data_IF_751409505102
#
_entry.id   IF_751409505102
#
_cell.length_a   1.000
_cell.length_b   1.000
_cell.length_c   1.000
_cell.angle_alpha   90.00
_cell.angle_beta   90.00
_cell.angle_gamma   90.00
#
_symmetry.space_group_name_H-M   'P 1'
#
loop_
_entity.id
_entity.type
_entity.pdbx_description
1 polymer ?
#
# COMPACT_ATOMS: atom_id res chain seq x y z
N UNK A 1 13.72 -15.42 -8.05
CA UNK A 1 12.55 -15.00 -7.41
C UNK A 1 11.84 -14.62 -8.09
N UNK A 2 10.19 -14.80 -8.43
CA UNK A 2 9.21 -13.89 -9.33
C UNK A 2 8.87 -13.13 -8.39
N UNK A 3 8.89 -11.95 -8.54
CA UNK A 3 7.58 -11.02 -7.53
C UNK A 3 6.68 -10.22 -8.80
N UNK A 4 5.47 -9.75 -8.04
CA UNK A 4 4.41 -8.96 -8.89
C UNK A 4 4.34 -8.13 -8.04
N UNK A 5 4.12 -6.32 -8.39
CA UNK A 5 3.90 -5.28 -8.00
C UNK A 5 2.78 -4.78 -9.15
N UNK A 6 1.96 -4.16 -8.24
CA UNK A 6 0.79 -3.80 -8.97
C UNK A 6 0.18 -2.58 -8.78
N UNK A 7 0.25 -1.36 -9.77
CA UNK A 7 -0.36 0.34 -9.52
C UNK A 7 -1.72 0.36 -10.16
N UNK A 8 -2.58 0.62 -9.28
CA UNK A 8 -3.75 0.83 -9.38
C UNK A 8 -4.22 2.30 -9.83
N UNK A 9 -4.83 2.26 -10.67
CA UNK A 9 -5.23 3.80 -11.35
C UNK A 9 -6.79 4.29 -10.62
N UNK A 10 -7.21 5.35 -9.97
CA UNK A 10 -7.89 5.55 -8.81
C UNK A 10 -9.38 6.41 -9.96
N UNK A 11 -8.85 6.48 -11.38
CA UNK A 11 -10.11 7.22 -12.34
C UNK A 11 -10.17 6.84 -13.62
N UNK A 12 -11.42 5.65 -13.63
CA UNK A 12 -11.52 4.93 -14.52
C UNK A 12 -11.81 5.67 -15.90
N UNK A 13 -11.85 6.96 -16.05
CA UNK A 13 -12.08 7.22 -17.37
C UNK A 13 -10.44 7.33 -18.34
N UNK A 14 -9.60 7.14 -17.18
CA UNK A 14 -8.45 7.22 -17.88
C UNK A 14 -7.90 5.73 -18.40
N UNK A 15 -8.75 4.59 -18.48
CA UNK A 15 -8.13 3.49 -18.50
C UNK A 15 -7.09 3.32 -20.34
N UNK A 16 -8.13 4.18 -21.33
CA UNK A 16 -6.93 4.47 -23.04
C UNK A 16 -6.01 5.09 -22.32
N UNK A 17 -6.10 5.97 -21.68
CA UNK A 17 -4.79 6.63 -21.67
C UNK A 17 -3.66 5.82 -20.92
N UNK A 18 -4.15 4.84 -19.92
CA UNK A 18 -3.01 3.95 -19.07
C UNK A 18 -2.45 2.91 -20.10
N UNK A 19 -3.20 2.65 -21.03
CA UNK A 19 -2.76 1.78 -22.21
C UNK A 19 -2.15 2.37 -23.13
N UNK A 20 -2.20 3.48 -23.58
CA UNK A 20 -1.59 4.29 -24.31
C UNK A 20 0.21 5.04 -23.31
N UNK A 21 -0.15 4.98 -22.22
CA UNK A 21 0.94 5.43 -21.30
C UNK A 21 2.11 3.99 -21.20
N UNK A 22 1.21 2.23 -21.52
CA UNK A 22 2.23 1.62 -21.06
C UNK A 22 2.68 1.35 -22.52
N UNK A 23 2.28 1.14 -23.86
CA UNK A 23 2.52 1.14 -25.25
C UNK A 23 4.07 2.44 -24.93
N UNK A 24 3.81 3.33 -24.95
CA UNK A 24 4.93 4.56 -24.62
C UNK A 24 5.76 4.28 -24.02
N UNK A 25 5.74 3.71 -22.77
CA UNK A 25 7.01 3.09 -21.49
C UNK A 25 7.74 1.61 -22.36
N UNK A 26 6.92 0.73 -23.42
CA UNK A 26 7.85 -0.25 -23.47
C UNK A 26 7.21 -0.38 -25.42
N UNK A 27 8.23 0.58 -25.80
CA UNK A 27 8.20 0.65 -26.95
C UNK A 27 9.05 -0.94 -28.15
N UNK A 28 7.95 -1.49 -28.63
CA UNK A 28 8.60 -2.59 -29.49
C UNK A 28 8.67 -3.49 -28.94
N UNK A 29 7.90 -3.69 -27.50
CA UNK A 29 7.33 -5.01 -26.86
C UNK A 29 6.59 -5.91 -27.13
N UNK A 30 6.78 -6.62 -27.64
CA UNK A 30 5.32 -7.94 -28.03
C UNK A 30 4.18 -7.62 -26.62
N UNK A 31 2.70 -7.71 -27.88
CA UNK A 31 1.70 -7.55 -27.27
C UNK A 31 0.52 -8.57 -27.25
N UNK A 32 0.16 -9.24 -25.93
CA UNK A 32 -1.05 -9.88 -26.28
C UNK A 32 -2.40 -9.61 -25.91
N UNK A 33 -3.19 -9.84 -26.21
CA UNK A 33 -4.36 -9.90 -25.21
C UNK A 33 -5.37 -11.28 -24.73
N UNK A 34 -5.92 -10.82 -23.78
CA UNK A 34 -6.57 -11.60 -23.43
C UNK A 34 -7.92 -11.22 -22.83
N UNK A 35 -9.06 -11.87 -22.33
CA UNK A 35 -9.94 -11.59 -21.72
C UNK A 35 -9.82 -13.03 -20.29
N UNK A 36 -10.29 -11.96 -19.34
CA UNK A 36 -10.55 -12.95 -17.56
C UNK A 36 -11.57 -12.90 -17.04
N UNK A 37 -12.33 -13.61 -16.69
CA UNK A 37 -13.22 -13.91 -16.09
C UNK A 37 -13.60 -14.87 -15.09
N UNK A 38 -13.97 -14.56 -14.40
CA UNK A 38 -14.08 -15.71 -13.02
C UNK A 38 -15.28 -15.05 -11.98
N UNK A 39 -16.04 -16.39 -11.35
CA UNK A 39 -16.87 -16.22 -10.70
C UNK A 39 -16.55 -17.14 -9.44
N UNK A 40 -17.64 -16.35 -8.26
CA UNK A 40 -17.12 -16.66 -6.90
C UNK A 40 -18.29 -17.58 -6.47
N UNK A 41 -18.58 -17.42 -5.33
CA UNK A 41 -19.86 -17.84 -4.43
C UNK A 41 -20.11 -16.26 -4.15
N UNK A 42 -21.43 -16.60 -3.81
CA UNK A 42 -22.30 -15.24 -3.81
C UNK A 42 -22.57 -14.05 -4.80
N UNK A 43 -22.61 -14.90 -6.20
CA UNK A 43 -22.60 -13.74 -7.20
C UNK A 43 -21.41 -12.72 -7.92
N UNK A 44 -20.58 -13.09 -6.74
CA UNK A 44 -18.79 -12.20 -6.67
C UNK A 44 -18.34 -12.59 -7.76
N UNK A 45 -17.62 -11.86 -8.82
CA UNK A 45 -17.14 -12.22 -9.64
C UNK A 45 -16.27 -11.02 -10.53
N UNK A 46 -15.28 -11.44 -11.14
CA UNK A 46 -14.33 -10.37 -11.79
C UNK A 46 -14.24 -10.41 -13.62
N UNK A 47 -14.28 -9.06 -14.48
CA UNK A 47 -14.37 -9.49 -15.96
C UNK A 47 -13.62 -8.42 -16.30
N UNK A 48 -12.49 -9.35 -16.65
CA UNK A 48 -11.34 -7.43 -17.16
C UNK A 48 -10.61 -8.64 -18.65
N UNK A 49 -10.09 -7.23 -19.18
CA UNK A 49 -9.23 -7.46 -20.25
C UNK A 49 -7.50 -7.16 -20.08
N UNK A 50 -6.84 -8.39 -20.24
CA UNK A 50 -5.89 -8.08 -19.79
C UNK A 50 -4.54 -8.18 -21.27
N UNK A 51 -4.08 -6.71 -21.39
CA UNK A 51 -2.34 -6.90 -22.28
C UNK A 51 -1.66 -7.06 -22.12
N UNK A 52 -1.07 -7.82 -22.17
CA UNK A 52 0.99 -8.54 -21.96
C UNK A 52 1.06 -7.91 -22.58
N UNK A 53 2.75 -6.91 -22.03
CA UNK A 53 3.59 -6.50 -22.92
C UNK A 53 4.79 -7.51 -22.22
N UNK A 54 5.46 -7.78 -23.46
CA UNK A 54 6.86 -8.63 -23.12
C UNK A 54 8.37 -8.28 -23.88
N UNK A 55 8.69 -6.72 -23.23
CA UNK A 55 9.63 -6.17 -23.39
C UNK A 55 10.68 -7.39 -24.29
N UNK A 56 11.37 -6.98 -25.45
CA UNK A 56 12.47 -7.59 -25.91
C UNK A 56 14.10 -7.31 -25.66
N UNK A 57 14.13 -6.57 -25.05
CA UNK A 57 15.57 -6.29 -24.04
C UNK A 57 15.58 -6.38 -22.32
N UNK A 58 14.71 -6.98 -22.02
CA UNK A 58 14.95 -6.98 -20.78
C UNK A 58 14.06 -8.98 -20.33
N UNK A 59 15.02 -9.97 -20.18
CA UNK A 59 14.78 -10.83 -19.67
C UNK A 59 13.81 -11.24 -18.28
N UNK A 60 12.95 -11.66 -18.21
CA UNK A 60 12.28 -12.00 -17.04
C UNK A 60 11.41 -10.78 -16.43
N UNK A 61 10.96 -9.63 -17.43
CA UNK A 61 10.23 -9.05 -17.40
C UNK A 61 9.33 -9.21 -17.82
N UNK A 62 7.50 -8.87 -17.53
CA UNK A 62 6.12 -9.23 -18.09
C UNK A 62 5.65 -8.15 -17.40
N UNK A 63 5.21 -7.08 -18.11
CA UNK A 63 3.88 -5.79 -18.24
C UNK A 63 3.14 -6.38 -18.06
N UNK A 64 1.70 -6.11 -17.41
CA UNK A 64 0.18 -6.06 -17.99
C UNK A 64 -0.46 -5.22 -17.15
N UNK A 65 -1.30 -4.67 -18.82
CA UNK A 65 -1.94 -3.40 -18.40
C UNK A 65 -3.71 -4.44 -18.09
N UNK A 66 -4.10 -4.59 -17.07
CA UNK A 66 -5.58 -5.06 -16.65
C UNK A 66 -6.65 -3.91 -16.43
N UNK A 67 -7.65 -4.11 -17.28
CA UNK A 67 -9.46 -3.15 -17.27
C UNK A 67 -10.04 -4.11 -17.25
N UNK A 68 -10.68 -3.42 -16.60
CA UNK A 68 -12.64 -3.87 -16.15
C UNK A 68 -13.37 -3.53 -15.05
N UNK A 69 -14.03 -4.65 -14.09
CA UNK A 69 -14.97 -4.32 -13.07
C UNK A 69 -14.42 -6.03 -12.38
N UNK A 70 -14.64 -5.66 -10.74
CA UNK A 70 -14.89 -6.71 -9.96
C UNK A 70 -16.21 -6.22 -9.21
N UNK A 71 -17.19 -7.67 -9.14
CA UNK A 71 -18.21 -7.54 -8.42
C UNK A 71 -18.16 -7.80 -7.32
N UNK A 72 -18.19 -7.06 -5.90
CA UNK A 72 -18.15 -7.76 -4.65
C UNK A 72 -19.12 -6.80 -4.26
N UNK A 73 -19.96 -8.53 -3.55
CA UNK A 73 -21.36 -7.94 -2.34
C UNK A 73 -22.11 -7.01 -2.89
N UNK A 74 -22.67 -6.58 -4.57
CA UNK A 74 -23.39 -5.90 -5.11
C UNK A 74 -22.74 -4.60 -5.64
N UNK A 75 -21.37 -4.77 -5.11
CA UNK A 75 -20.50 -3.00 -5.37
C UNK A 75 -20.16 -3.58 -6.66
N UNK A 76 -20.14 -2.42 -7.74
CA UNK A 76 -19.18 -2.52 -8.79
C UNK A 76 -17.97 -1.75 -8.65
N UNK A 77 -16.61 -2.52 -8.66
CA UNK A 77 -15.63 -1.82 -8.50
C UNK A 77 -14.65 -1.60 -9.71
N UNK A 78 -14.38 -0.65 -10.18
CA UNK A 78 -13.47 -0.77 -11.36
C UNK A 78 -11.80 -1.17 -11.08
N UNK A 79 -11.34 -1.56 -12.11
CA UNK A 79 -9.96 -2.06 -12.05
C UNK A 79 -9.49 -1.56 -13.32
N UNK A 80 -8.65 -0.66 -13.06
CA UNK A 80 -7.48 -0.57 -14.10
C UNK A 80 -5.80 -0.64 -13.48
N UNK A 81 -5.21 -1.80 -13.53
CA UNK A 81 -4.09 -2.05 -13.12
C UNK A 81 -3.34 -2.11 -14.05
N UNK A 82 -1.73 -1.30 -13.41
CA UNK A 82 -0.46 -2.08 -14.30
C UNK A 82 0.38 -2.87 -13.14
N UNK A 83 0.67 -3.87 -13.77
CA UNK A 83 0.93 -5.56 -13.27
C UNK A 83 2.46 -5.25 -13.48
N UNK A 84 3.34 -5.28 -12.78
CA UNK A 84 4.81 -5.40 -13.19
C UNK A 84 5.64 -7.04 -12.38
N UNK A 85 5.52 -7.60 -13.76
CA UNK A 85 6.04 -9.36 -12.76
C UNK A 85 7.59 -9.50 -13.07
N UNK A 86 8.09 -9.91 -12.89
CA UNK A 86 10.21 -9.94 -12.49
C UNK A 86 10.84 -10.41 -11.93
N UNK A 87 11.88 -10.49 -12.07
CA UNK A 87 13.12 -11.69 -11.00
C UNK A 87 13.57 -10.72 -10.40
N UNK A 88 13.43 -10.67 -9.29
CA UNK A 88 14.33 -10.09 -7.91
C UNK A 88 15.84 -10.29 -8.03
N UNK A 89 16.38 -11.58 -8.33
CA UNK A 89 17.56 -11.70 -8.66
C UNK A 89 18.27 -11.32 -9.85
N UNK A 90 17.69 -10.68 -10.86
CA UNK A 90 18.47 -9.78 -11.77
C UNK A 90 17.67 -8.28 -11.53
N UNK A 91 19.50 -7.58 -11.05
CA UNK A 91 19.12 -6.60 -10.71
C UNK A 91 19.05 -5.38 -12.23
N UNK A 92 19.31 -5.68 -12.77
CA UNK A 92 19.22 -4.87 -14.77
C UNK A 92 17.63 -4.76 -14.75
N UNK A 93 16.56 -6.01 -14.21
CA UNK A 93 15.42 -6.23 -14.37
C UNK A 93 14.79 -5.20 -13.36
N UNK A 94 15.12 -5.01 -12.16
CA UNK A 94 14.88 -4.17 -10.69
C UNK A 94 14.91 -2.90 -11.36
N UNK A 95 16.02 -2.18 -11.51
CA UNK A 95 16.31 -1.17 -12.16
C UNK A 95 15.34 -0.30 -13.39
N UNK A 96 15.15 -1.74 -14.10
CA UNK A 96 14.18 -1.04 -15.35
C UNK A 96 12.92 -1.37 -15.06
N UNK A 97 12.16 -1.93 -14.09
CA UNK A 97 11.13 -2.24 -13.16
C UNK A 97 10.66 -0.48 -12.41
N UNK A 98 12.21 -0.39 -11.65
CA UNK A 98 12.06 0.74 -10.97
C UNK A 98 11.85 2.35 -12.13
N UNK A 99 12.72 2.25 -13.14
CA UNK A 99 12.55 3.19 -14.00
C UNK A 99 10.94 3.55 -14.54
N UNK A 100 10.36 2.42 -14.81
CA UNK A 100 8.97 2.21 -15.43
C UNK A 100 8.14 2.63 -14.58
N UNK A 101 7.81 2.15 -13.15
CA UNK A 101 7.18 2.72 -12.00
C UNK A 101 7.73 4.52 -11.88
N UNK A 102 9.10 4.88 -11.91
CA UNK A 102 8.83 6.10 -11.59
C UNK A 102 8.20 6.84 -12.87
N UNK A 103 8.24 6.42 -14.06
CA UNK A 103 7.73 6.99 -15.17
C UNK A 103 6.06 7.17 -15.24
N UNK A 104 5.73 5.65 -14.55
CA UNK A 104 4.15 5.82 -14.03
C UNK A 104 3.57 7.11 -13.42
N UNK A 105 4.32 6.72 -12.43
CA UNK A 105 4.10 8.07 -11.16
C UNK A 105 4.53 9.36 -11.38
N UNK A 106 5.33 9.28 -12.11
CA UNK A 106 4.96 11.16 -13.44
C UNK A 106 4.13 11.20 -14.04
N UNK A 107 3.26 10.53 -14.30
CA UNK A 107 2.26 10.92 -15.22
C UNK A 107 1.06 11.21 -14.20
N UNK A 108 0.25 12.49 -14.76
CA UNK A 108 -0.70 13.11 -14.47
C UNK A 108 -2.03 12.22 -13.62
N UNK A 109 -2.09 10.68 -14.18
CA UNK A 109 -2.75 9.28 -13.16
C UNK A 109 -2.58 9.43 -11.63
N UNK A 110 -3.31 9.01 -10.95
CA UNK A 110 -3.33 8.81 -9.76
C UNK A 110 -3.40 7.66 -9.71
N UNK A 111 -2.36 7.20 -8.67
CA UNK A 111 -2.09 5.64 -8.42
C UNK A 111 -1.71 5.46 -7.14
N UNK A 112 -2.31 4.57 -6.73
CA UNK A 112 -2.42 3.64 -5.45
C UNK A 112 -1.50 1.63 -5.55
N UNK A 113 -0.67 1.89 -4.67
CA UNK A 113 -0.44 0.13 -4.70
C UNK A 113 -1.45 -0.53 -4.32
N UNK A 114 -1.46 -1.86 -5.09
CA UNK A 114 -2.42 -2.76 -4.91
C UNK A 114 -1.91 -4.22 -5.19
N UNK A 115 -3.12 -4.78 -4.34
CA UNK A 115 -2.71 -6.89 -4.56
C UNK A 115 -3.12 -7.06 -5.94
N UNK A 116 -1.29 -7.44 -6.74
CA UNK A 116 -1.90 -8.23 -7.97
C UNK A 116 -2.75 -9.05 -8.34
N UNK A 117 -3.43 -10.24 -7.53
CA UNK A 117 -4.22 -10.73 -8.04
C UNK A 117 -5.48 -10.78 -7.36
N UNK A 118 -6.52 -10.76 -8.47
CA UNK A 118 -7.67 -9.84 -8.46
C UNK A 118 -8.92 -11.01 -7.63
N UNK A 119 -8.75 -12.45 -7.57
CA UNK A 119 -8.97 -12.90 -6.28
C UNK A 119 -8.75 -13.11 -5.08
N UNK A 120 -7.34 -12.63 -5.02
CA UNK A 120 -7.35 -12.28 -3.53
C UNK A 120 -7.75 -11.05 -2.87
N UNK A 121 -7.69 -10.15 -3.73
CA UNK A 121 -8.69 -8.20 -3.88
C UNK A 121 -10.21 -9.03 -3.28
N UNK A 122 -11.17 -10.24 -3.88
CA UNK A 122 -12.07 -10.70 -3.78
C UNK A 122 -12.45 -11.14 -2.57
N UNK A 123 -11.69 -11.79 -1.99
CA UNK A 123 -11.48 -12.32 -0.49
C UNK A 123 -11.04 -11.50 0.45
N UNK A 124 -10.42 -10.37 0.02
CA UNK A 124 -9.88 -9.37 0.94
C UNK A 124 -11.31 -7.97 1.45
N UNK A 125 -11.43 -7.63 0.12
CA UNK A 125 -13.00 -7.46 0.29
C UNK A 125 -14.79 -7.93 0.91
N UNK A 126 -14.49 -9.20 0.97
CA UNK A 126 -15.32 -9.93 1.76
C UNK A 126 -15.18 -10.24 3.15
N UNK A 127 -13.77 -9.76 3.53
CA UNK A 127 -12.84 -10.22 4.77
C UNK A 127 -12.91 -11.28 5.28
N UNK A 128 -12.76 -12.62 4.15
CA UNK A 128 -12.49 -13.61 4.49
C UNK A 128 -11.18 -13.91 3.63
N UNK A 129 -10.15 -12.98 3.94
CA UNK A 129 -8.77 -13.14 3.97
C UNK A 129 -7.81 -14.17 4.53
N UNK A 130 -7.80 -15.24 3.91
CA UNK A 130 -7.21 -16.31 4.23
C UNK A 130 -5.62 -16.29 4.09
N UNK A 131 -4.75 -16.10 5.09
CA UNK A 131 -3.27 -15.81 4.50
C UNK A 131 -2.48 -16.97 3.99
N UNK A 132 -3.11 -17.99 3.99
CA UNK A 132 -2.40 -19.30 3.63
C UNK A 132 -2.47 -19.28 1.84
N UNK A 133 -3.69 -18.84 0.96
CA UNK A 133 -4.08 -18.11 -0.42
C UNK A 133 -2.36 -17.23 -0.62
N UNK A 134 -1.81 -16.49 0.37
CA UNK A 134 -0.34 -15.70 -0.07
C UNK A 134 0.94 -16.42 -0.69
N UNK A 135 0.63 -18.03 0.11
CA UNK A 135 1.90 -18.76 0.30
C UNK A 135 2.83 -18.85 -1.37
N UNK A 136 3.24 -17.84 -1.74
CA UNK A 136 4.36 -18.74 -2.90
C UNK A 136 5.77 -19.25 -1.85
N UNK A 137 5.69 -18.84 -0.78
CA UNK A 137 6.73 -18.66 0.16
C UNK A 137 6.50 -19.62 1.42
N UNK A 138 7.48 -20.39 1.88
CA UNK A 138 7.49 -21.25 3.09
C UNK A 138 6.47 -20.62 4.54
N UNK A 139 5.60 -20.69 4.31
CA UNK A 139 4.61 -20.44 5.45
C UNK A 139 5.54 -20.26 7.05
N UNK A 140 6.78 -21.82 7.23
CA UNK A 140 7.44 -21.59 8.20
C UNK A 140 8.58 -20.88 8.19
N UNK A 141 8.66 -20.14 7.46
CA UNK A 141 9.82 -19.46 7.54
C UNK A 141 9.76 -17.64 8.02
N UNK A 142 10.26 -17.49 8.78
CA UNK A 142 10.77 -16.25 9.22
C UNK A 142 10.56 -14.72 7.83
N UNK A 143 11.04 -15.55 6.82
CA UNK A 143 11.24 -14.46 5.49
C UNK A 143 9.07 -14.12 5.36
N UNK A 144 8.51 -15.18 5.73
CA UNK A 144 7.04 -15.04 5.36
C UNK A 144 6.65 -13.71 5.72
N UNK A 145 7.16 -13.33 7.13
CA UNK A 145 6.33 -12.27 7.75
C UNK A 145 6.43 -10.80 6.55
N UNK A 146 7.89 -10.82 5.87
CA UNK A 146 8.27 -9.57 5.34
C UNK A 146 7.41 -10.46 3.86
N UNK A 147 7.50 -10.77 3.47
CA UNK A 147 7.13 -11.12 2.40
C UNK A 147 5.06 -11.17 1.80
N UNK A 148 4.57 -11.79 2.84
CA UNK A 148 3.24 -11.80 2.63
C UNK A 148 2.79 -10.62 3.71
N UNK A 149 3.09 -10.55 4.89
CA UNK A 149 2.53 -9.26 5.50
C UNK A 149 2.42 -7.79 5.33
N UNK A 150 3.93 -7.69 4.96
CA UNK A 150 4.46 -6.46 4.62
C UNK A 150 3.69 -5.69 3.11
N UNK A 151 3.89 -6.38 2.25
CA UNK A 151 2.89 -6.06 1.24
C UNK A 151 1.32 -5.59 1.58
N UNK A 152 0.83 -6.08 2.05
CA UNK A 152 -0.67 -5.49 2.52
C UNK A 152 -0.42 -4.65 3.77
N UNK A 153 0.36 -4.21 4.21
CA UNK A 153 0.62 -3.13 5.20
C UNK A 153 0.94 -2.15 4.28
N UNK A 154 1.19 -2.00 3.20
CA UNK A 154 1.65 -0.70 2.21
C UNK A 154 0.54 -0.32 1.51
N UNK A 155 0.03 -1.64 0.81
CA UNK A 155 -1.25 -1.08 0.13
C UNK A 155 -2.38 -0.49 0.79
N UNK A 156 -2.69 -1.16 2.43
CA UNK A 156 -3.64 -0.12 2.94
C UNK A 156 -3.03 1.22 3.78
N UNK A 157 -2.24 1.06 3.95
CA UNK A 157 -1.75 2.59 3.71
C UNK A 157 -1.44 3.91 2.82
N UNK A 158 -1.59 2.83 1.62
CA UNK A 158 -1.38 4.23 0.87
C UNK A 158 -2.89 4.21 0.12
N UNK A 159 -3.90 3.23 0.26
CA UNK A 159 -5.03 3.52 -0.03
C UNK A 159 -6.19 4.46 0.99
N UNK A 160 -5.37 4.59 2.41
CA UNK A 160 -6.07 5.46 3.29
C UNK A 160 -5.54 6.74 3.03
N UNK A 161 -4.07 6.99 2.42
CA UNK A 161 -3.84 8.06 2.08
C UNK A 161 -4.22 9.14 0.95
N UNK A 162 -4.86 8.14 -0.37
CA UNK A 162 -5.40 8.20 -1.21
C UNK A 162 -6.70 8.75 -0.16
N UNK A 163 -7.82 8.02 0.27
CA UNK A 163 -8.64 8.26 0.54
C UNK A 163 -8.51 10.06 1.59
N UNK A 164 -7.61 9.66 2.64
CA UNK A 164 -7.42 11.47 3.49
C UNK A 164 -7.19 12.63 2.25
N UNK A 165 -6.48 12.12 1.26
CA UNK A 165 -6.66 13.59 -0.01
C UNK A 165 -7.67 13.75 -0.34
N UNK A 166 -8.57 12.93 -1.02
CA UNK A 166 -9.83 12.74 -1.01
C UNK A 166 -10.88 13.69 -0.58
N UNK A 167 -11.31 13.05 0.57
CA UNK A 167 -12.07 13.64 1.39
C UNK A 167 -11.94 14.45 2.44
N UNK A 168 -10.68 14.32 2.77
CA UNK A 168 -9.89 15.87 3.74
C UNK A 168 -9.24 14.99 5.08
N UNK A 169 -8.92 15.30 6.01
CA UNK A 169 -8.46 14.60 7.36
C UNK A 169 -9.98 14.63 8.07
N UNK A 170 -10.78 13.65 7.78
CA UNK A 170 -11.45 13.03 8.59
C UNK A 170 -10.89 12.45 9.81
N UNK A 171 -12.02 12.64 10.98
CA UNK A 171 -11.41 11.85 12.02
C UNK A 171 -11.02 10.63 12.22
N UNK A 172 -11.74 9.84 11.56
CA UNK A 172 -12.00 7.84 11.51
C UNK A 172 -10.59 8.03 10.31
N UNK A 173 -10.76 8.85 9.33
CA UNK A 173 -9.44 8.06 8.34
C UNK A 173 -8.12 8.34 9.24
N UNK A 174 -8.04 9.77 9.89
CA UNK A 174 -6.48 10.29 10.12
C UNK A 174 -6.42 9.22 11.17
N UNK A 175 -6.87 8.81 11.66
CA UNK A 175 -6.82 7.66 13.40
C UNK A 175 -6.32 6.77 12.44
N UNK A 176 -6.48 6.20 11.59
CA UNK A 176 -6.69 4.41 11.18
C UNK A 176 -5.93 4.63 10.16
N UNK A 177 -4.84 6.23 9.89
CA UNK A 177 -3.55 5.78 8.73
C UNK A 177 -2.78 6.34 9.75
N UNK A 178 -3.10 6.85 11.10
CA UNK A 178 -1.75 6.58 12.14
C UNK A 178 -1.67 5.51 12.43
N UNK A 179 -2.60 4.41 12.66
CA UNK A 179 -2.61 3.24 13.71
C UNK A 179 -2.07 2.48 12.55
N UNK A 180 -2.04 2.21 11.26
CA UNK A 180 -1.71 1.85 10.13
C UNK A 180 0.25 1.83 9.94
N UNK A 181 0.28 3.24 9.97
CA UNK A 181 1.43 3.36 9.55
C UNK A 181 2.60 3.47 10.96
N UNK A 182 1.76 3.15 12.04
CA UNK A 182 2.60 2.93 13.56
C UNK A 182 2.87 1.62 13.52
N UNK A 183 1.82 0.84 12.73
CA UNK A 183 1.93 -1.12 12.79
C UNK A 183 3.04 -1.04 11.68
N UNK A 184 2.91 -0.53 10.17
CA UNK A 184 3.75 -0.83 9.52
C UNK A 184 5.52 -0.66 9.76
N UNK A 185 5.61 0.35 10.87
CA UNK A 185 6.93 0.90 11.94
C UNK A 185 6.98 -0.39 12.57
N UNK A 186 6.40 -0.84 13.34
CA UNK A 186 6.70 -2.07 14.59
C UNK A 186 6.80 -3.15 13.46
N UNK A 187 6.33 -3.54 12.53
CA UNK A 187 6.62 -4.53 11.15
C UNK A 187 8.14 -4.43 10.96
N UNK A 188 8.63 -3.37 10.45
CA UNK A 188 10.08 -2.86 10.17
C UNK A 188 11.04 -3.39 11.48
N UNK A 189 10.68 -2.82 12.35
CA UNK A 189 11.22 -3.28 13.39
C UNK A 189 11.24 -4.35 14.22
N UNK A 190 10.43 -5.33 14.08
CA UNK A 190 10.40 -6.87 14.47
C UNK A 190 11.07 -7.52 13.71
N UNK A 191 10.58 -7.13 12.47
CA UNK A 191 11.95 -7.89 11.26
C UNK A 191 13.45 -7.02 11.28
N UNK A 192 13.46 -6.49 11.99
CA UNK A 192 15.27 -5.74 11.47
C UNK A 192 16.09 -6.59 11.60
N UNK A 193 15.92 -7.87 12.14
CA UNK A 193 17.19 -8.87 12.12
C UNK A 193 17.38 -9.81 10.85
N UNK A 194 16.01 -9.99 9.99
CA UNK A 194 15.89 -10.44 8.95
C UNK A 194 16.80 -9.05 7.86
N UNK A 195 16.73 -8.44 8.23
CA UNK A 195 16.68 -7.25 7.13
C UNK A 195 18.28 -6.21 7.48
N UNK A 196 19.15 -5.50 5.98
CA UNK A 196 20.34 -4.69 6.48
C UNK A 196 19.96 -3.70 7.48
N UNK A 197 20.60 -3.32 8.63
CA UNK A 197 20.36 -2.60 9.52
C UNK A 197 20.31 -0.93 9.33
N UNK A 198 21.07 -1.28 8.63
CA UNK A 198 21.33 0.94 8.06
C UNK A 198 19.57 1.34 7.21
N UNK A 199 19.40 0.31 6.19
CA UNK A 199 18.40 0.94 4.93
C UNK A 199 17.06 0.67 6.04
N UNK A 200 17.21 -0.32 7.25
CA UNK A 200 15.64 -0.53 7.77
C UNK A 200 15.60 0.91 8.88
N UNK A 201 16.72 0.95 9.27
CA UNK A 201 17.03 2.69 9.89
C UNK A 201 16.61 3.94 8.99
N UNK A 202 17.16 3.74 7.68
CA UNK A 202 16.39 5.05 6.77
C UNK A 202 14.75 4.67 6.73
N UNK A 203 14.17 3.58 6.18
CA UNK A 203 12.36 3.47 5.92
C UNK A 203 11.97 3.92 7.21
N UNK A 204 12.66 3.18 8.56
CA UNK A 204 11.99 3.71 9.86
C UNK A 204 11.90 5.28 10.29
N UNK A 205 12.62 5.94 9.87
CA UNK A 205 12.92 7.62 9.80
C UNK A 205 11.98 8.21 9.17
N UNK A 206 11.90 7.53 7.51
CA UNK A 206 10.66 8.24 6.95
C UNK A 206 9.04 7.91 7.27
N UNK A 207 9.11 6.65 7.55
CA UNK A 207 7.76 6.61 8.43
C UNK A 207 7.48 6.90 9.12
N UNK A 208 8.33 7.37 10.10
CA UNK A 208 8.09 8.79 11.25
C UNK A 208 7.42 9.89 10.50
N UNK A 209 8.77 10.36 9.91
CA UNK A 209 7.76 11.84 8.99
C UNK A 209 6.93 11.49 8.91
N UNK A 210 6.34 10.49 8.06
CA UNK A 210 5.02 10.68 7.96
C UNK A 210 4.06 10.20 8.99
N UNK A 211 3.82 9.63 9.83
CA UNK A 211 3.44 9.88 11.08
C UNK A 211 3.69 10.87 11.75
N UNK A 212 4.34 12.17 12.32
CA UNK A 212 4.69 13.20 12.77
C UNK A 212 4.13 14.21 12.23
N UNK A 213 3.55 14.32 10.76
CA UNK A 213 2.98 14.98 9.99
C UNK A 213 1.52 14.87 10.28
N UNK A 214 0.88 13.84 10.67
CA UNK A 214 -0.55 13.60 11.22
C UNK A 214 -0.52 14.17 13.03
N UNK A 215 0.48 14.30 13.71
CA UNK A 215 0.83 14.51 15.16
C UNK A 215 -0.29 15.55 15.75
N UNK A 216 0.02 16.85 15.27
CA UNK A 216 -0.73 18.20 15.41
C UNK A 216 -2.43 17.71 15.52
N UNK A 217 -3.03 17.12 14.57
CA UNK A 217 -4.37 17.00 14.17
C UNK A 217 -4.65 16.00 15.26
N UNK A 218 -4.08 14.60 15.54
CA UNK A 218 -3.86 13.69 16.61
C UNK A 218 -4.32 14.17 18.32
N UNK A 219 -3.30 15.48 18.04
CA UNK A 219 -3.28 15.75 19.66
C UNK A 219 -4.88 16.51 19.69
N UNK A 220 -5.18 17.77 18.64
CA UNK A 220 -6.43 18.06 18.87
C UNK A 220 -7.39 17.11 18.50
N UNK A 221 -7.90 15.87 18.06
CA UNK A 221 -8.80 15.16 18.10
C UNK A 221 -8.78 14.80 19.48
N UNK A 222 -7.40 13.83 20.19
CA UNK A 222 -7.34 14.02 21.88
C UNK A 222 -8.51 14.66 22.67
N UNK A 223 -7.66 16.13 22.85
CA UNK A 223 -8.20 17.19 23.35
C UNK A 223 -9.47 17.42 23.28
N UNK A 224 -10.29 17.82 21.65
CA UNK A 224 -11.98 17.44 21.28
C UNK A 224 -12.50 16.23 22.06
N UNK A 225 -12.05 15.29 22.37
CA UNK A 225 -12.88 14.39 22.41
C UNK A 225 -12.90 14.22 24.00
N UNK A 226 -11.34 14.98 24.57
CA UNK A 226 -11.42 15.17 26.68
C UNK A 226 -12.39 15.87 26.79
N UNK A 227 -12.82 17.22 25.79
CA UNK A 227 -13.84 18.18 25.81
C UNK A 227 -14.92 17.95 25.76
N UNK A 228 -15.33 17.01 25.23
CA UNK A 228 -16.74 16.57 25.38
C UNK A 228 -16.94 15.52 26.37
N UNK A 229 -16.16 15.26 26.95
CA UNK A 229 -16.08 14.27 28.32
C UNK A 229 -16.49 14.88 29.45
N UNK A 230 -15.95 16.53 29.11
CA UNK A 230 -15.61 17.23 30.54
C UNK A 230 -16.95 18.43 30.55
N UNK A 231 -17.72 18.42 29.42
CA UNK A 231 -18.97 19.17 29.15
C UNK A 231 -19.93 18.51 30.65
N UNK A 232 -19.97 17.11 30.71
CA UNK A 232 -20.74 16.28 31.57
C UNK A 232 -20.63 16.93 32.67
N UNK A 233 -19.58 17.61 33.33
CA UNK A 233 -19.07 17.10 34.66
C UNK A 233 -19.16 18.91 35.02
N UNK A 234 -18.58 20.29 34.20
CA UNK A 234 -17.62 21.14 34.76
C UNK A 234 -18.44 22.27 34.22
N UNK A 235 -19.22 22.71 33.52
CA UNK A 235 -20.04 23.59 32.94
C UNK A 235 -19.95 23.94 31.35
N UNK A 236 -21.06 24.09 30.76
CA UNK A 236 -21.14 24.09 28.84
C UNK A 236 -20.61 24.83 28.17
N UNK A 237 -20.49 26.31 28.89
CA UNK A 237 -20.28 27.49 28.02
C UNK A 237 -18.66 27.56 27.94
N UNK A 238 -17.60 27.52 28.86
CA UNK A 238 -16.35 27.32 29.13
C UNK A 238 -16.06 26.01 27.86
N UNK A 239 -16.41 24.73 27.89
CA UNK A 239 -16.48 23.69 27.06
C UNK A 239 -16.51 23.75 25.81
N UNK A 240 -17.75 24.45 25.49
CA UNK A 240 -18.16 25.11 24.11
C UNK A 240 -16.97 26.12 23.42
N UNK A 241 -16.88 27.05 24.42
CA UNK A 241 -15.47 27.90 23.40
C UNK A 241 -14.31 27.16 23.79
N UNK A 242 -13.61 26.30 24.33
CA UNK A 242 -12.32 25.62 24.09
C UNK A 242 -12.73 24.66 22.92
N UNK A 243 -13.93 23.99 22.97
CA UNK A 243 -14.13 22.98 21.51
C UNK A 243 -14.17 24.03 20.29
N UNK A 244 -14.61 24.95 20.48
CA UNK A 244 -14.61 26.17 19.34
C UNK A 244 -13.11 26.32 18.37
N UNK A 245 -12.05 26.76 19.58
CA UNK A 245 -10.75 26.74 19.08
C UNK A 245 -10.10 26.09 19.13
N UNK A 246 -10.33 24.82 19.77
CA UNK A 246 -9.82 23.35 19.09
C UNK A 246 -9.99 22.84 18.11
N UNK A 247 -11.45 23.04 17.51
CA UNK A 247 -11.86 22.61 15.98
C UNK A 247 -10.97 23.20 14.96
N UNK A 248 -10.86 24.70 15.24
CA UNK A 248 -9.95 25.91 14.24
C UNK A 248 -8.25 25.50 14.14
N UNK A 249 -7.75 24.57 14.95
CA UNK A 249 -6.69 25.02 15.57
C UNK A 249 -6.37 23.30 15.02
N UNK A 250 -7.51 22.31 15.02
CA UNK A 250 -7.44 20.94 14.35
C UNK A 250 -7.78 21.17 12.74
N UNK A 251 -8.30 22.23 12.30
CA UNK A 251 -8.75 22.30 10.52
C UNK A 251 -7.44 23.26 10.35
N UNK A 252 -6.48 23.96 10.93
CA UNK A 252 -5.00 24.57 10.22
C UNK A 252 -4.22 23.50 10.36
N UNK A 253 -4.28 22.70 11.88
CA UNK A 253 -2.96 21.51 11.75
C UNK A 253 -3.38 20.20 10.39
N UNK A 254 -4.87 19.96 9.95
CA UNK A 254 -4.91 18.95 9.07
C UNK A 254 -4.54 20.07 8.11
N UNK A 255 -4.95 20.87 7.50
CA UNK A 255 -4.26 22.02 6.17
C UNK A 255 -3.06 22.10 5.77
N UNK A 256 -2.49 22.45 7.29
CA UNK A 256 -0.46 21.62 7.30
C UNK A 256 -0.44 20.93 6.99
N UNK A 257 -0.60 19.71 7.81
CA UNK A 257 -0.29 18.28 7.36
C UNK A 257 -0.73 17.95 5.63
N UNK A 258 -1.57 18.58 5.36
CA UNK A 258 -2.01 18.14 3.92
C UNK A 258 -1.45 18.64 2.73
N UNK A 259 -0.65 20.05 2.92
CA UNK A 259 -0.35 21.13 2.42
C UNK A 259 0.80 20.34 1.47
N UNK A 260 0.74 20.27 -0.24
CA UNK A 260 1.77 19.89 -0.75
C UNK A 260 1.77 18.25 -0.86
N UNK A 261 1.37 17.51 -0.24
CA UNK A 261 0.89 16.10 -0.40
C UNK A 261 0.36 15.68 -1.29
N UNK A 262 1.48 14.94 -2.18
CA UNK A 262 0.88 14.31 -3.52
C UNK A 262 1.30 12.80 -3.45
N UNK A 263 -0.29 12.35 -3.69
CA UNK A 263 -0.23 10.74 -3.72
C UNK A 263 0.54 9.83 -4.62
N UNK A 264 1.33 10.48 -5.94
CA UNK A 264 2.13 9.56 -6.66
C UNK A 264 3.51 9.69 -5.77
N UNK A 265 3.70 10.55 -5.27
CA UNK A 265 4.98 10.72 -4.58
C UNK A 265 5.30 10.07 -3.17
N UNK A 266 3.85 9.56 -2.72
CA UNK A 266 3.82 8.77 -1.75
C UNK A 266 4.10 7.24 -1.82
N UNK A 267 2.87 7.00 -3.18
CA UNK A 267 3.28 5.49 -3.88
C UNK A 267 4.38 5.23 -4.27
N UNK A 268 5.17 6.05 -5.09
CA UNK A 268 6.36 5.95 -5.26
C UNK A 268 7.30 5.71 -4.02
N UNK A 269 7.19 6.43 -2.62
CA UNK A 269 8.03 5.75 -1.80
C UNK A 269 8.14 4.55 -1.10
N UNK A 270 6.23 4.20 -0.97
CA UNK A 270 5.89 2.79 -0.83
C UNK A 270 6.15 1.92 -1.30
N UNK A 271 6.28 2.05 -2.62
CA UNK A 271 6.90 0.95 -3.86
C UNK A 271 7.98 0.92 -3.75
N UNK A 272 9.23 1.58 -3.82
CA UNK A 272 10.53 1.34 -3.41
C UNK A 272 10.80 0.68 -1.85
N UNK A 273 10.22 1.40 -1.06
CA UNK A 273 10.05 0.06 -0.15
C UNK A 273 9.64 -0.98 -0.09
N UNK A 274 8.46 -1.23 -0.70
CA UNK A 274 8.55 -2.94 -1.35
C UNK A 274 9.49 -3.73 -1.98
N UNK A 275 9.66 -2.87 -3.11
CA UNK A 275 10.78 -3.36 -4.31
C UNK A 275 12.41 -3.64 -3.17
N UNK A 276 12.65 -2.83 -2.41
CA UNK A 276 13.63 -2.96 -1.38
C UNK A 276 13.77 -4.19 -0.36
N UNK A 277 12.61 -4.69 -0.16
CA UNK A 277 12.02 -5.99 0.45
C UNK A 277 12.26 -7.17 -0.46
N UNK A 278 11.58 -6.70 -1.61
CA UNK A 278 12.02 -8.16 -2.30
C UNK A 278 13.19 -8.61 -3.16
N UNK A 279 13.95 -7.93 -2.49
CA UNK A 279 15.33 -7.60 -3.20
C UNK A 279 16.82 -7.59 -2.07
N UNK A 280 16.14 -7.41 -1.32
CA UNK A 280 17.11 -7.34 0.55
C UNK A 280 17.67 -8.63 0.33
N UNK A 281 19.00 -8.23 0.17
CA UNK A 281 19.48 -10.07 0.79
C UNK A 281 19.08 -9.78 2.76
N UNK A 282 18.71 -11.11 2.72
CA UNK A 282 17.95 -11.56 4.05
C UNK A 282 19.38 -12.09 5.01
N UNK A 283 19.58 -11.47 5.74
CA UNK A 283 20.23 -12.12 7.13
C UNK A 283 19.95 -13.79 6.80
N UNK A 284 20.98 -14.60 7.69
CA UNK A 284 20.67 -15.95 7.84
C UNK A 284 19.79 -16.64 8.27
N UNK A 285 19.24 -15.92 9.56
CA UNK A 285 18.22 -15.79 10.51
C UNK A 285 16.70 -15.59 9.43
N UNK A 286 17.03 -15.89 7.70
CA UNK A 286 16.08 -15.94 6.97
C UNK A 286 14.95 -17.21 7.16
N UNK A 287 16.48 -18.24 6.89
CA UNK A 287 15.68 -19.36 7.22
C UNK A 287 15.74 -19.54 7.95
N UNK A 288 15.42 -19.49 9.32
CA UNK A 288 14.98 -20.21 10.64
C UNK A 288 13.66 -20.41 10.60
N UNK A 289 13.10 -20.90 11.19
CA UNK A 289 11.13 -21.52 11.03
C UNK A 289 10.92 -20.22 11.86
N UNK A 290 9.31 -19.52 11.36
CA UNK A 290 8.47 -18.59 11.61
C UNK A 290 8.94 -18.79 13.58
N UNK A 291 8.62 -19.90 14.27
CA UNK A 291 8.68 -20.18 14.97
C UNK A 291 9.50 -19.78 16.16
N UNK A 292 11.00 -20.40 15.45
CA UNK A 292 12.14 -20.21 16.13
C UNK A 292 12.11 -18.42 16.21
N UNK A 293 12.53 -17.91 15.08
CA UNK A 293 12.35 -16.52 15.06
C UNK A 293 11.19 -15.89 15.99
N UNK A 294 9.68 -16.11 16.26
CA UNK A 294 9.15 -15.56 17.02
C UNK A 294 8.89 -16.17 19.13
N UNK A 295 9.93 -17.31 19.29
CA UNK A 295 10.72 -17.35 19.98
C UNK A 295 11.70 -16.86 20.82
N UNK A 296 12.67 -16.39 19.94
CA UNK A 296 13.97 -15.70 19.88
C UNK A 296 13.20 -13.95 20.34
N UNK A 297 11.90 -13.25 19.90
CA UNK A 297 11.81 -12.17 19.62
C UNK A 297 10.73 -11.81 21.03
N UNK A 298 10.20 -13.33 21.45
CA UNK A 298 9.50 -12.90 22.30
C UNK A 298 9.57 -13.67 23.83
N UNK A 299 10.77 -14.40 23.76
CA UNK A 299 11.21 -15.50 24.81
C UNK A 299 12.01 -14.65 25.72
N UNK A 300 12.77 -13.61 25.29
CA UNK A 300 13.31 -12.15 25.92
C UNK A 300 12.64 -11.50 26.62
N UNK A 301 11.35 -11.56 26.94
CA UNK A 301 10.56 -10.71 27.47
C UNK A 301 9.80 -11.21 28.74
#
# INVERSE_FOLDING_TARGET
MKQRLCLHGLEVKHQAQLLNLVKRLLPGASVKYKTKEKYFKDNDMYKCRVVRFTPANTAGLRVQYTWGILLVSDKLLPVADITFEFDTKAAETVGTVTKLIERCLASRIRFVLEEPSLSLRIDQLRGCFDQKEVAAYDEDSAASLLYCHLPWQLYYVNKLWAEVLQRGAERPLMRQLRVKLRRLRSTLTFCKPLLPAEEVTNWQALLKARTNLLGDVRECDVLLMTCAKLKDAQGEQAAEQLTEILQKQRTSAATKALKGQKLNKLTLELTKLLLWVYTAELAAHSEETLHEFLEQRFGSW
#
